data_IF_678766002997
#
_entry.id   IF_678766002997
#
_cell.length_a   1.000
_cell.length_b   1.000
_cell.length_c   1.000
_cell.angle_alpha   90.00
_cell.angle_beta   90.00
_cell.angle_gamma   90.00
#
_symmetry.space_group_name_H-M   'P 1'
#
loop_
_entity.id
_entity.type
_entity.pdbx_description
1 polymer ?
#
# COMPACT_ATOMS: atom_id res chain seq x y z
N UNK A 1 2.31 0.72 -17.45
CA UNK A 1 2.09 1.67 -16.61
C UNK A 1 1.44 1.06 -15.40
N UNK A 2 2.43 1.39 -14.79
CA UNK A 2 1.93 0.99 -13.57
C UNK A 2 0.88 2.15 -12.86
N UNK A 3 -0.31 1.35 -11.48
CA UNK A 3 -0.94 1.78 -10.83
C UNK A 3 -0.41 1.41 -9.23
N UNK A 4 -0.10 2.46 -8.57
CA UNK A 4 0.47 1.78 -7.03
C UNK A 4 -0.98 2.27 -6.28
N UNK A 5 -1.49 1.24 -5.03
CA UNK A 5 -2.25 1.74 -4.14
C UNK A 5 -1.93 1.08 -2.84
N UNK A 6 -2.01 2.47 -2.25
CA UNK A 6 -1.67 2.17 -0.62
C UNK A 6 -2.77 1.87 0.07
N UNK A 7 -2.93 0.45 0.58
CA UNK A 7 -4.05 0.51 1.51
C UNK A 7 -3.55 0.74 2.67
N UNK A 8 -3.85 1.13 3.73
CA UNK A 8 -3.60 1.48 5.36
C UNK A 8 -5.02 1.76 5.96
N UNK A 9 -4.71 1.36 7.59
CA UNK A 9 -5.52 1.68 8.34
C UNK A 9 -5.60 3.53 8.62
N UNK A 10 -6.86 4.33 8.99
CA UNK A 10 -7.22 5.34 8.74
C UNK A 10 -5.57 6.36 10.02
N UNK A 11 -4.96 7.21 9.44
CA UNK A 11 -4.16 7.69 10.61
C UNK A 11 -3.12 8.55 10.20
N UNK A 12 -2.65 8.48 9.08
CA UNK A 12 -1.67 9.45 8.43
C UNK A 12 -2.48 10.47 7.68
N UNK A 13 -1.90 11.56 7.67
CA UNK A 13 -2.19 13.19 7.25
C UNK A 13 -2.72 13.17 6.10
N UNK A 14 -3.54 13.87 5.13
CA UNK A 14 -3.38 13.71 3.64
C UNK A 14 -2.14 13.96 3.12
N UNK A 15 -1.38 15.59 3.79
CA UNK A 15 -0.06 15.36 3.46
C UNK A 15 0.69 14.08 3.54
N UNK A 16 0.65 13.40 4.44
CA UNK A 16 1.87 12.68 4.77
C UNK A 16 1.27 11.56 3.61
N UNK A 17 0.41 11.04 3.01
CA UNK A 17 0.17 10.24 2.57
C UNK A 17 0.74 10.63 0.56
N UNK A 18 0.31 12.21 0.81
CA UNK A 18 0.66 12.81 -1.10
C UNK A 18 2.51 12.63 -0.58
N UNK A 19 2.81 13.05 0.43
CA UNK A 19 4.73 12.80 -0.17
C UNK A 19 5.12 11.21 -0.16
N UNK A 20 4.04 10.17 0.40
CA UNK A 20 4.27 9.09 0.37
C UNK A 20 4.44 8.69 -1.25
N UNK A 21 3.07 9.17 -1.78
CA UNK A 21 3.02 8.51 -3.59
C UNK A 21 3.70 9.21 -3.67
N UNK A 22 4.53 10.38 -3.76
CA UNK A 22 5.30 11.57 -4.55
C UNK A 22 6.36 10.68 -4.58
N UNK A 23 7.19 10.38 -3.39
CA UNK A 23 8.50 8.80 -3.17
C UNK A 23 8.19 7.72 -3.80
N UNK A 24 7.24 6.97 -4.01
CA UNK A 24 6.74 5.82 -4.83
C UNK A 24 6.64 5.71 -5.78
N UNK A 25 6.32 7.26 -6.51
CA UNK A 25 6.19 7.65 -8.13
C UNK A 25 7.61 7.59 -8.55
N UNK A 26 8.72 8.31 -7.40
CA UNK A 26 10.41 8.57 -7.85
C UNK A 26 11.19 7.39 -8.40
N UNK A 27 10.50 6.08 -7.32
CA UNK A 27 11.78 5.26 -6.92
C UNK A 27 10.78 4.45 -8.39
N UNK A 28 9.25 4.05 -8.36
CA UNK A 28 8.85 3.09 -9.36
C UNK A 28 9.27 3.52 -10.78
N UNK A 29 9.59 5.15 -11.09
CA UNK A 29 10.42 5.49 -12.04
C UNK A 29 11.77 5.20 -12.19
N UNK A 30 12.46 5.64 -11.27
CA UNK A 30 13.96 5.35 -11.23
C UNK A 30 14.31 3.59 -11.31
N UNK A 31 13.43 2.21 -10.72
CA UNK A 31 13.65 1.23 -10.74
C UNK A 31 13.14 0.30 -11.99
N UNK A 32 11.85 0.82 -11.75
CA UNK A 32 11.05 0.35 -13.18
C UNK A 32 11.34 0.75 -14.47
N UNK A 33 12.02 1.90 -14.58
CA UNK A 33 12.30 2.85 -15.77
C UNK A 33 11.13 3.08 -16.13
N UNK A 34 9.94 3.30 -15.87
CA UNK A 34 8.57 3.49 -16.45
C UNK A 34 8.83 5.17 -16.03
N UNK A 35 8.43 6.18 -17.74
CA UNK A 35 8.22 7.35 -17.64
C UNK A 35 6.94 7.87 -16.44
N UNK A 36 7.28 8.85 -15.61
CA UNK A 36 6.06 9.13 -14.73
C UNK A 36 4.63 9.56 -14.87
N UNK A 37 4.81 9.89 -16.59
CA UNK A 37 3.47 10.66 -16.81
C UNK A 37 2.25 9.33 -16.90
N UNK A 38 3.13 7.85 -16.74
CA UNK A 38 2.36 6.69 -16.94
C UNK A 38 2.19 6.30 -15.36
N UNK A 39 2.91 6.67 -14.28
CA UNK A 39 2.45 6.20 -13.01
C UNK A 39 1.60 6.95 -12.48
N UNK A 40 0.85 6.24 -11.82
CA UNK A 40 -0.47 6.62 -10.66
C UNK A 40 -0.49 5.95 -9.48
N UNK A 41 -0.67 6.35 -7.85
CA UNK A 41 -0.78 6.30 -7.28
C UNK A 41 -1.82 6.47 -6.57
N UNK A 42 -2.75 5.94 -5.82
CA UNK A 42 -3.80 6.12 -4.93
C UNK A 42 -4.10 5.44 -3.57
N UNK A 43 -4.78 5.92 -2.56
CA UNK A 43 -4.99 5.82 -1.46
C UNK A 43 -6.34 5.45 -0.82
N UNK A 44 -6.41 4.24 -0.35
CA UNK A 44 -7.35 3.75 0.51
C UNK A 44 -7.23 3.76 1.91
N UNK A 45 -8.23 4.04 2.88
CA UNK A 45 -7.74 3.71 4.00
C UNK A 45 -9.13 3.51 4.69
N UNK A 46 -8.63 2.36 6.04
CA UNK A 46 -9.43 1.53 6.25
C UNK A 46 -9.50 1.51 8.26
N UNK A 47 -10.91 0.97 8.45
CA UNK A 47 -10.65 1.02 10.06
C UNK A 47 -9.94 -0.49 10.45
N UNK A 48 -9.57 -0.61 11.64
CA UNK A 48 -8.56 -1.44 12.12
C UNK A 48 -10.02 -3.00 11.90
N UNK A 49 -11.13 -2.61 11.86
CA UNK A 49 -11.97 -3.96 12.06
C UNK A 49 -11.92 -4.46 10.15
N UNK A 50 -11.90 -3.22 9.42
CA UNK A 50 -12.05 -3.90 8.25
C UNK A 50 -10.68 -3.94 7.52
N UNK A 51 -9.10 -3.80 8.19
CA UNK A 51 -8.32 -4.54 7.74
C UNK A 51 -7.95 -5.97 8.04
N UNK A 52 -8.77 -6.80 8.49
CA UNK A 52 -9.00 -8.27 8.60
C UNK A 52 -9.38 -8.48 7.17
N UNK A 53 -10.44 -7.47 6.46
CA UNK A 53 -10.66 -8.43 4.98
C UNK A 53 -9.55 -7.52 4.10
N UNK A 54 -9.20 -6.47 3.99
CA UNK A 54 -7.88 -6.34 3.20
C UNK A 54 -6.45 -7.42 3.58
N UNK A 55 -6.62 -7.84 4.91
CA UNK A 55 -5.14 -9.30 5.04
C UNK A 55 -5.85 -9.99 4.32
N UNK A 56 -7.17 -10.66 4.44
CA UNK A 56 -7.45 -11.79 3.92
C UNK A 56 -7.78 -11.81 2.41
N UNK A 57 -8.05 -10.65 1.87
CA UNK A 57 -8.04 -10.56 0.20
C UNK A 57 -6.75 -10.20 -0.49
N UNK A 58 -5.59 -9.23 0.28
CA UNK A 58 -4.41 -9.06 -0.30
C UNK A 58 -3.26 -9.66 0.22
N UNK A 59 -3.79 -10.11 1.56
CA UNK A 59 -1.70 -10.49 2.12
C UNK A 59 -1.87 -11.90 2.21
N UNK A 60 -2.73 -12.48 2.74
CA UNK A 60 -2.55 -13.83 3.05
C UNK A 60 -2.70 -15.00 2.25
N UNK A 61 -1.59 -15.48 2.42
CA UNK A 61 -1.14 -16.98 1.26
C UNK A 61 -1.46 -16.23 -0.19
N UNK A 62 -1.28 -14.84 -0.08
CA UNK A 62 -0.59 -14.60 -2.20
C UNK A 62 0.83 -14.66 -2.33
N UNK A 63 1.20 -15.46 -3.47
CA UNK A 63 2.26 -15.31 -4.12
C UNK A 63 2.54 -13.95 -4.65
N UNK A 64 2.01 -13.10 -4.72
CA UNK A 64 2.65 -11.57 -5.34
C UNK A 64 2.87 -10.80 -4.21
N UNK A 65 2.55 -11.67 -2.69
CA UNK A 65 3.31 -10.68 -1.40
C UNK A 65 4.47 -10.88 -1.77
N UNK A 66 5.28 -9.16 -2.20
CA UNK A 66 6.63 -9.25 -2.28
C UNK A 66 7.48 -9.00 -0.88
N UNK A 67 7.54 -8.56 0.02
CA UNK A 67 7.41 -8.19 1.23
C UNK A 67 6.30 -8.47 2.06
N UNK A 68 6.96 -9.72 3.13
CA UNK A 68 5.47 -10.09 3.84
C UNK A 68 5.38 -8.68 4.99
N UNK A 69 4.35 -8.95 6.07
CA UNK A 69 4.18 -8.06 7.29
C UNK A 69 4.43 -9.17 8.19
N UNK A 70 4.92 -8.45 9.14
CA UNK A 70 5.64 -9.64 10.66
C UNK A 70 4.73 -9.54 11.27
N UNK A 71 3.48 -9.94 11.36
CA UNK A 71 1.82 -10.55 11.27
C UNK A 71 1.50 -11.42 10.68
N UNK A 72 0.49 -12.45 11.60
CA UNK A 72 -0.31 -13.08 10.97
C UNK A 72 -1.82 -13.11 11.11
N UNK A 73 -2.16 -12.66 12.20
CA UNK A 73 -3.32 -11.87 12.16
C UNK A 73 -3.48 -10.74 12.99
N UNK A 74 -4.05 -9.87 11.96
CA UNK A 74 -4.55 -8.77 12.34
C UNK A 74 -5.28 -8.51 13.75
N UNK A 75 -6.13 -9.53 14.52
CA UNK A 75 -6.46 -9.17 15.74
C UNK A 75 -5.80 -9.24 16.92
N UNK A 76 -4.85 -9.80 16.27
CA UNK A 76 -4.04 -9.86 17.62
C UNK A 76 -2.97 -8.99 18.15
N UNK A 77 -2.91 -7.86 16.96
CA UNK A 77 -2.18 -7.02 17.68
C UNK A 77 -2.86 -5.36 17.82
N UNK A 78 -2.18 -4.92 18.56
CA UNK A 78 -2.89 -3.56 19.03
C UNK A 78 -1.80 -2.43 19.44
#
# INVERSE_FOLDING_TARGET
>A
MPHIVIKTISGPSKEALQKAAEQISDIVNKTLGKPKKYISVSAEEYSFEEWEGVYKNCIEDRENVLIKPGYTNPKTFQ
#
